data_IF_313228143221
#
_entry.id   IF_313228143221
#
_cell.length_a   1.000
_cell.length_b   1.000
_cell.length_c   1.000
_cell.angle_alpha   90.00
_cell.angle_beta   90.00
_cell.angle_gamma   90.00
#
_symmetry.space_group_name_H-M   'P 1'
#
loop_
_entity.id
_entity.type
_entity.pdbx_description
1 polymer ?
#
# COMPACT_ATOMS: atom_id res chain seq x y z
N UNK A 1 -6.41 -8.66 26.48
CA UNK A 1 -5.90 -6.68 26.15
C UNK A 1 -5.82 -6.71 24.93
N UNK A 2 -4.73 -7.39 24.04
CA UNK A 2 -4.61 -7.32 22.65
C UNK A 2 -5.84 -6.97 21.98
N UNK A 3 -6.43 -7.47 22.20
CA UNK A 3 -8.25 -7.26 21.24
C UNK A 3 -8.56 -5.99 21.78
N UNK A 4 -8.59 -5.25 22.98
CA UNK A 4 -8.93 -4.30 22.97
C UNK A 4 -7.85 -3.36 22.49
N UNK A 5 -6.87 -3.49 22.87
CA UNK A 5 -6.04 -2.19 21.70
C UNK A 5 -6.03 -2.17 20.76
N UNK A 6 -6.77 -3.03 19.47
CA UNK A 6 -6.81 -3.05 18.33
C UNK A 6 -7.87 -2.20 17.81
N UNK A 7 -8.99 -2.59 18.91
CA UNK A 7 -10.22 -1.40 18.72
C UNK A 7 -10.21 -0.36 19.03
N UNK A 8 -9.45 -0.15 20.08
CA UNK A 8 -9.38 1.48 20.30
C UNK A 8 -8.21 2.24 19.46
N UNK A 9 -6.97 1.40 18.64
CA UNK A 9 -6.87 2.34 17.52
C UNK A 9 -7.34 2.21 16.39
N UNK A 10 -8.62 1.28 16.06
CA UNK A 10 -9.13 1.58 14.70
C UNK A 10 -10.09 2.39 14.93
N UNK A 11 -11.01 2.62 16.38
CA UNK A 11 -11.70 3.83 16.50
C UNK A 11 -11.01 4.89 16.69
N UNK A 12 -10.20 4.94 17.16
CA UNK A 12 -9.09 6.24 16.71
C UNK A 12 -8.79 6.69 14.97
N UNK A 13 -8.48 5.62 14.54
CA UNK A 13 -8.05 5.55 13.02
C UNK A 13 -9.37 6.59 12.22
N UNK A 14 -10.30 6.32 12.73
CA UNK A 14 -11.76 6.26 12.18
C UNK A 14 -12.13 7.49 12.60
N UNK A 15 -11.47 8.22 13.84
CA UNK A 15 -12.30 9.58 14.49
C UNK A 15 -11.07 10.96 13.96
N UNK A 16 -9.70 10.34 13.71
CA UNK A 16 -8.89 11.18 13.38
C UNK A 16 -9.27 12.45 12.68
N UNK A 17 -9.82 12.42 11.48
CA UNK A 17 -10.34 13.00 10.77
C UNK A 17 -11.22 13.91 11.43
N UNK A 18 -12.07 13.94 12.15
CA UNK A 18 -13.21 14.98 13.09
C UNK A 18 -12.62 15.54 14.38
N UNK A 19 -11.33 15.22 14.22
CA UNK A 19 -10.75 15.98 15.41
C UNK A 19 -10.06 17.87 15.55
N UNK A 20 -10.50 17.87 14.32
CA UNK A 20 -10.17 19.73 13.79
C UNK A 20 -8.46 19.55 13.74
N UNK A 21 -8.09 18.25 13.58
CA UNK A 21 -6.64 18.32 12.99
C UNK A 21 -6.16 18.54 11.47
N UNK A 22 -4.65 19.08 10.95
CA UNK A 22 -4.64 19.83 10.13
C UNK A 22 -4.72 18.62 9.17
N UNK A 23 -5.60 18.89 8.01
CA UNK A 23 -6.64 17.22 7.17
C UNK A 23 -5.39 16.87 6.54
N UNK A 24 -4.16 17.71 5.57
CA UNK A 24 -3.41 17.49 4.81
C UNK A 24 -2.51 15.96 5.89
N UNK A 25 -1.82 16.32 7.12
CA UNK A 25 -1.09 15.63 7.74
C UNK A 25 -2.11 14.46 8.40
N UNK A 26 -3.06 14.74 8.86
CA UNK A 26 -4.05 13.44 8.89
C UNK A 26 -4.72 12.53 7.66
N UNK A 27 -4.31 13.31 6.74
CA UNK A 27 -4.55 12.14 5.37
C UNK A 27 -3.17 11.30 5.32
N UNK A 28 -1.95 11.90 5.30
CA UNK A 28 -1.14 11.62 4.98
C UNK A 28 -0.04 10.53 6.01
N UNK A 29 -0.78 10.84 7.30
CA UNK A 29 -0.48 9.99 8.50
C UNK A 29 -1.54 8.47 8.00
N UNK A 30 -2.46 8.61 8.07
CA UNK A 30 -3.29 7.35 7.54
C UNK A 30 -2.83 6.72 6.56
N UNK A 31 -2.48 7.24 5.63
CA UNK A 31 -1.79 6.57 4.41
C UNK A 31 -0.98 5.98 4.24
N UNK A 32 0.20 6.33 5.35
CA UNK A 32 1.44 5.06 5.78
C UNK A 32 1.40 4.63 6.81
N UNK A 33 0.19 4.93 7.76
CA UNK A 33 -0.20 3.80 8.65
C UNK A 33 -1.19 2.55 7.64
N UNK A 34 -1.59 3.06 6.55
CA UNK A 34 -2.49 1.36 5.80
C UNK A 34 -1.47 1.04 5.49
N UNK A 35 -0.12 1.46 4.78
CA UNK A 35 0.91 0.98 4.11
C UNK A 35 1.98 0.42 5.13
N UNK A 36 2.22 0.75 6.22
CA UNK A 36 2.38 -0.13 7.50
C UNK A 36 2.10 -1.14 7.92
N UNK A 37 0.53 -1.35 7.32
CA UNK A 37 -0.37 -2.51 8.12
C UNK A 37 -0.11 -3.26 6.40
N UNK A 38 -0.14 -2.53 5.66
CA UNK A 38 0.15 -3.66 3.94
C UNK A 38 1.55 -4.68 3.94
N UNK A 39 2.49 -3.71 4.61
CA UNK A 39 4.05 -4.64 4.76
C UNK A 39 3.92 -5.49 6.34
N UNK A 40 3.56 -5.03 7.10
CA UNK A 40 3.08 -5.95 8.43
C UNK A 40 2.59 -7.11 7.74
N UNK A 41 1.69 -7.27 6.79
CA UNK A 41 0.81 -7.92 6.68
C UNK A 41 1.70 -9.52 5.82
N UNK A 42 2.74 -8.91 4.74
CA UNK A 42 3.59 -9.77 4.44
C UNK A 42 4.84 -10.34 5.15
N UNK A 43 5.10 -9.08 6.37
CA UNK A 43 6.31 -9.61 6.64
C UNK A 43 6.21 -10.43 8.34
N UNK A 44 4.64 -9.93 8.80
CA UNK A 44 4.45 -10.87 10.15
C UNK A 44 3.93 -11.86 10.09
N UNK A 45 3.01 -11.81 8.77
CA UNK A 45 2.46 -13.60 8.93
C UNK A 45 3.35 -14.44 8.23
N UNK A 46 4.30 -13.95 6.86
CA UNK A 46 4.65 -15.00 5.76
C UNK A 46 5.94 -14.83 6.35
N UNK A 47 6.29 -13.99 7.15
CA UNK A 47 8.05 -13.83 7.50
C UNK A 47 8.57 -13.34 6.58
N UNK A 48 7.95 -12.57 4.96
CA UNK A 48 9.08 -12.62 4.23
C UNK A 48 8.74 -10.80 3.75
N UNK A 49 10.52 -10.78 3.79
CA UNK A 49 10.47 -8.98 3.22
C UNK A 49 10.36 -8.49 2.47
N UNK A 50 9.41 -7.57 1.93
CA UNK A 50 9.38 -7.17 0.82
C UNK A 50 9.66 -5.72 0.23
N UNK A 51 11.07 -5.24 -0.50
CA UNK A 51 11.26 -4.07 -0.69
C UNK A 51 10.31 -3.36 -1.87
N UNK A 52 9.78 -4.63 -2.23
CA UNK A 52 8.75 -3.87 -3.71
C UNK A 52 7.98 -3.25 -3.35
N UNK A 53 7.27 -2.75 -2.32
CA UNK A 53 5.89 -2.00 -1.65
C UNK A 53 5.64 -0.44 -2.60
N UNK A 54 6.75 0.23 -2.35
CA UNK A 54 7.56 1.43 -3.16
C UNK A 54 6.79 1.29 -4.44
N UNK A 55 7.50 0.67 -5.46
CA UNK A 55 7.18 0.34 -6.25
C UNK A 55 5.36 0.15 -6.86
N UNK A 56 4.62 -0.91 -5.95
CA UNK A 56 3.13 -1.09 -6.26
C UNK A 56 2.32 0.45 -5.80
N UNK A 57 3.34 0.86 -4.77
CA UNK A 57 2.44 2.38 -4.41
C UNK A 57 2.86 3.65 -4.67
N UNK A 58 3.73 3.54 -6.08
CA UNK A 58 3.83 4.34 -6.99
C UNK A 58 3.46 4.31 -7.98
N UNK A 59 3.46 2.77 -8.51
CA UNK A 59 2.48 2.40 -9.76
C UNK A 59 1.13 3.12 -9.48
N UNK A 60 0.52 2.77 -8.30
CA UNK A 60 -1.11 3.03 -8.18
C UNK A 60 -1.39 4.47 -8.23
N UNK A 61 -0.58 5.03 -7.12
CA UNK A 61 -0.39 6.90 -8.08
C UNK A 61 -0.01 7.17 -9.31
N UNK A 62 0.34 6.82 -10.15
CA UNK A 62 0.29 6.98 -11.70
C UNK A 62 -0.52 6.87 -12.24
N UNK A 63 -1.12 6.08 -12.39
CA UNK A 63 -2.39 5.13 -12.87
C UNK A 63 -3.81 6.16 -12.65
N UNK A 64 -3.83 6.36 -10.73
CA UNK A 64 -5.02 7.01 -10.54
C UNK A 64 -4.53 8.73 -10.91
N UNK A 65 -3.72 8.41 -10.94
CA UNK A 65 -3.18 10.77 -11.37
C UNK A 65 -3.71 10.51 -12.93
N UNK A 66 -3.22 10.03 -13.69
CA UNK A 66 -3.41 9.72 -15.18
C UNK A 66 -4.97 9.71 -15.07
N UNK A 67 -5.73 8.76 -14.75
CA UNK A 67 -7.14 8.84 -15.37
C UNK A 67 -8.38 10.03 -14.93
N UNK A 68 -7.59 10.99 -13.65
CA UNK A 68 -8.12 12.05 -13.19
C UNK A 68 -7.43 13.06 -14.07
N UNK A 69 -6.89 12.66 -14.18
CA UNK A 69 -6.32 14.34 -15.28
C UNK A 69 -6.37 14.36 -16.63
N UNK A 70 -5.99 13.26 -17.22
CA UNK A 70 -6.36 13.06 -18.50
C UNK A 70 -7.69 12.83 -18.80
N UNK A 71 -8.37 11.75 -18.63
CA UNK A 71 -9.71 11.22 -18.67
C UNK A 71 -10.85 11.54 -17.94
N UNK A 72 -10.69 12.81 -16.82
CA UNK A 72 -11.91 13.52 -16.00
C UNK A 72 -12.50 12.23 -15.22
N UNK A 73 -11.87 11.17 -14.42
CA UNK A 73 -12.90 10.45 -13.73
C UNK A 73 -12.91 11.03 -12.55
N UNK A 74 -14.01 10.10 -12.12
CA UNK A 74 -14.49 10.47 -10.73
C UNK A 74 -13.07 9.78 -9.41
N UNK A 75 -12.71 10.44 -8.66
CA UNK A 75 -11.60 9.90 -8.12
C UNK A 75 -11.59 8.65 -7.47
N UNK A 76 -13.07 8.52 -7.43
CA UNK A 76 -13.43 6.67 -6.36
C UNK A 76 -12.87 5.58 -7.76
N UNK A 77 -13.65 5.94 -8.80
CA UNK A 77 -12.89 5.20 -10.40
C UNK A 77 -11.48 5.23 -10.35
N UNK A 78 -10.87 6.51 -10.66
CA UNK A 78 -9.53 6.52 -10.96
C UNK A 78 -8.98 5.52 -9.62
N UNK A 79 -9.20 5.99 -8.39
CA UNK A 79 -8.76 4.88 -7.31
C UNK A 79 -8.98 3.61 -7.40
N UNK A 80 -9.80 3.13 -7.77
CA UNK A 80 -10.38 1.67 -7.99
C UNK A 80 -9.36 0.83 -9.20
N UNK A 81 -9.12 2.04 -10.43
CA UNK A 81 -7.86 1.83 -11.56
C UNK A 81 -6.75 1.25 -11.16
N UNK A 82 -6.09 2.74 -10.26
CA UNK A 82 -4.66 2.34 -9.77
C UNK A 82 -4.82 1.26 -8.75
N UNK A 83 -6.00 0.97 -7.67
CA UNK A 83 -5.48 -0.42 -7.34
C UNK A 83 -5.60 -1.64 -8.02
N UNK A 84 -6.48 -1.84 -8.91
CA UNK A 84 -5.92 -3.18 -9.90
C UNK A 84 -4.78 -2.98 -10.53
N UNK A 85 -4.39 -2.03 -10.65
CA UNK A 85 -3.02 -1.63 -11.51
C UNK A 85 -2.15 -2.38 -10.57
N UNK A 86 -1.84 -2.04 -9.41
CA UNK A 86 -0.60 -2.25 -8.67
C UNK A 86 -1.13 -3.67 -8.15
N UNK A 87 -2.17 -4.11 -8.15
CA UNK A 87 -2.65 -5.72 -8.17
C UNK A 87 -2.53 -6.35 -9.02
N UNK A 88 -2.59 -6.00 -10.62
CA UNK A 88 -1.91 -6.89 -11.61
C UNK A 88 -0.44 -6.88 -11.30
N UNK A 89 0.32 -5.56 -11.31
CA UNK A 89 1.95 -5.51 -10.60
C UNK A 89 1.81 -6.45 -9.87
N UNK A 90 1.56 -6.44 -8.98
CA UNK A 90 1.58 -7.42 -7.59
C UNK A 90 1.95 -8.98 -7.75
N UNK A 91 0.35 -9.43 -9.04
CA UNK A 91 0.36 -10.43 -9.43
C UNK A 91 1.81 -11.27 -10.13
N UNK A 92 2.05 -10.32 -11.37
CA UNK A 92 3.31 -10.38 -12.15
C UNK A 92 4.47 -10.65 -11.29
N UNK A 93 4.79 -9.63 -10.26
CA UNK A 93 6.26 -9.85 -9.45
C UNK A 93 5.74 -11.19 -7.99
N UNK A 94 5.02 -11.38 -7.66
CA UNK A 94 4.49 -12.28 -7.12
C UNK A 94 4.66 -13.91 -7.64
N UNK A 95 4.47 -14.11 -8.92
CA UNK A 95 4.39 -15.26 -9.44
C UNK A 95 6.02 -15.43 -9.55
N UNK A 96 6.86 -14.43 -9.67
CA UNK A 96 7.98 -14.55 -9.92
C UNK A 96 8.82 -14.44 -8.66
N UNK A 97 8.29 -14.05 -7.62
CA UNK A 97 9.07 -13.38 -6.24
C UNK A 97 8.98 -14.93 -5.29
N UNK A 98 7.56 -15.16 -5.31
CA UNK A 98 7.24 -16.28 -4.48
C UNK A 98 7.93 -17.77 -4.06
N UNK A 99 8.93 -17.62 -4.93
CA UNK A 99 9.99 -18.73 -5.63
C UNK A 99 10.89 -19.27 -4.47
N UNK A 100 11.33 -17.83 -3.73
CA UNK A 100 12.34 -17.91 -3.00
C UNK A 100 12.00 -16.98 -1.67
N UNK A 101 12.49 -17.56 -0.28
CA UNK A 101 12.11 -16.81 0.70
C UNK A 101 13.71 -16.25 1.01
N UNK A 102 12.95 -15.76 2.40
CA UNK A 102 14.12 -14.78 3.24
C UNK A 102 15.06 -13.88 2.19
N UNK A 103 15.94 -13.95 1.87
CA UNK A 103 16.92 -12.45 1.70
C UNK A 103 17.22 -12.38 0.35
N UNK A 104 16.67 -13.60 -0.57
CA UNK A 104 16.39 -13.61 -1.83
C UNK A 104 14.86 -12.91 -2.38
N UNK A 105 14.05 -13.13 -1.43
CA UNK A 105 13.12 -12.21 -1.97
C UNK A 105 12.88 -11.30 -1.59
N UNK A 106 13.85 -10.50 -0.52
CA UNK A 106 14.53 -9.27 -0.29
C UNK A 106 15.01 -8.70 -1.51
N UNK A 107 16.02 -9.43 -2.15
CA UNK A 107 16.58 -8.76 -3.20
C UNK A 107 16.07 -8.96 -4.55
N UNK A 108 15.43 -9.39 -4.47
CA UNK A 108 14.23 -10.00 -6.12
C UNK A 108 13.12 -8.76 -6.37
N UNK A 109 12.55 -8.73 -4.98
CA UNK A 109 11.41 -7.44 -4.96
C UNK A 109 12.17 -5.65 -4.61
N UNK A 110 13.43 -6.08 -4.51
CA UNK A 110 14.25 -4.56 -4.61
C UNK A 110 14.67 -4.65 -5.92
N UNK A 111 15.07 -5.82 -6.51
CA UNK A 111 15.63 -5.65 -7.93
C UNK A 111 14.71 -4.78 -8.79
N UNK A 112 13.19 -5.37 -8.98
CA UNK A 112 12.27 -5.89 -9.38
C UNK A 112 11.89 -3.93 -9.11
N UNK A 113 11.85 -2.92 -7.82
CA UNK A 113 11.38 -2.35 -7.69
C UNK A 113 12.41 -0.75 -8.30
N UNK A 114 13.30 -1.01 -8.88
CA UNK A 114 14.18 -0.29 -9.62
C UNK A 114 14.20 -0.60 -10.97
N UNK A 115 13.17 -1.42 -11.60
CA UNK A 115 12.91 -1.29 -12.88
C UNK A 115 11.48 -1.03 -12.93
N UNK A 116 10.48 -0.07 -12.58
CA UNK A 116 9.42 0.34 -12.12
C UNK A 116 9.75 1.62 -12.03
#
# INVERSE_FOLDING_TARGET
>A
MLRITYLVLLAFALAAPFLGLYPVFVMKLLCFALFACAFNLLLGFTGLLSFGHAAFFGSAAYVTGWFIKSQGWTPELALLAGAVAAGLIGLLVGLVAIRRQGIYFAMITLAIAQMV
#
